data_IF_499102074046
#
_entry.id   IF_499102074046
#
_cell.length_a   1.000
_cell.length_b   1.000
_cell.length_c   1.000
_cell.angle_alpha   90.00
_cell.angle_beta   90.00
_cell.angle_gamma   90.00
#
_symmetry.space_group_name_H-M   'P 1'
#
loop_
_entity.id
_entity.type
_entity.pdbx_description
1 polymer ?
#
# COMPACT_ATOMS: atom_id res chain seq x y z
N UNK A 1 55.53 -33.31 10.26
CA UNK A 1 55.67 -32.20 11.48
C UNK A 1 55.41 -30.70 10.71
N UNK A 2 54.41 -30.48 10.98
CA UNK A 2 53.95 -29.03 10.92
C UNK A 2 52.82 -28.43 12.13
N UNK A 3 52.70 -29.27 13.44
CA UNK A 3 51.91 -28.91 14.94
C UNK A 3 52.58 -28.44 15.61
N UNK A 4 53.39 -27.63 15.97
CA UNK A 4 54.16 -27.21 16.96
C UNK A 4 55.05 -26.39 17.25
N UNK A 5 54.36 -24.80 16.14
CA UNK A 5 55.07 -24.05 16.51
C UNK A 5 54.07 -23.25 17.12
N UNK A 6 53.97 -23.28 17.77
CA UNK A 6 53.54 -22.30 19.04
C UNK A 6 52.77 -21.22 18.92
N UNK A 7 51.91 -20.80 19.90
CA UNK A 7 51.05 -19.24 20.69
C UNK A 7 52.02 -18.29 20.74
N UNK A 8 53.75 -18.25 20.18
CA UNK A 8 54.38 -16.89 20.77
C UNK A 8 54.02 -15.86 20.31
N UNK A 9 53.23 -16.43 19.10
CA UNK A 9 52.96 -14.58 18.47
C UNK A 9 51.46 -13.93 19.19
N UNK A 10 50.97 -14.74 20.17
CA UNK A 10 50.39 -13.97 21.03
C UNK A 10 50.79 -13.43 22.86
N UNK A 11 51.88 -14.09 22.45
CA UNK A 11 52.89 -13.41 23.98
C UNK A 11 52.85 -11.54 24.24
N UNK A 12 51.93 -11.36 24.72
CA UNK A 12 51.69 -9.93 24.98
C UNK A 12 50.63 -9.04 24.26
N UNK A 13 50.15 -9.94 23.36
CA UNK A 13 49.26 -9.08 22.82
C UNK A 13 47.19 -9.69 23.52
N UNK A 14 47.79 -10.31 24.08
CA UNK A 14 46.44 -11.09 25.21
C UNK A 14 45.68 -9.81 25.95
N UNK A 15 46.35 -8.18 26.36
CA UNK A 15 46.02 -7.65 26.82
C UNK A 15 44.79 -6.69 25.55
N UNK A 16 45.69 -6.60 24.51
CA UNK A 16 45.02 -5.49 23.09
C UNK A 16 43.83 -6.65 22.80
N UNK A 17 44.12 -7.99 22.77
CA UNK A 17 42.93 -8.32 22.69
C UNK A 17 41.56 -8.73 23.42
N UNK A 18 41.69 -8.33 24.56
CA UNK A 18 41.12 -8.13 25.52
C UNK A 18 40.30 -6.75 25.71
N UNK A 19 41.04 -5.43 25.58
CA UNK A 19 40.51 -4.06 24.92
C UNK A 19 39.51 -4.37 23.68
N UNK A 20 40.02 -4.54 23.08
CA UNK A 20 39.36 -5.17 21.46
C UNK A 20 37.78 -5.28 21.85
N UNK A 21 38.10 -6.90 22.05
CA UNK A 21 36.60 -7.76 22.55
C UNK A 21 35.83 -6.97 23.74
N UNK A 22 36.47 -6.21 24.63
CA UNK A 22 35.45 -5.45 25.57
C UNK A 22 34.72 -4.06 24.91
N UNK A 23 35.66 -3.64 23.78
CA UNK A 23 35.01 -2.65 23.04
C UNK A 23 33.81 -2.67 22.30
N UNK A 24 34.21 -3.97 21.32
CA UNK A 24 33.51 -4.66 20.28
C UNK A 24 31.87 -5.06 21.41
N UNK A 25 32.54 -5.45 22.51
CA UNK A 25 31.06 -5.70 23.39
C UNK A 25 29.99 -4.41 23.70
N UNK A 26 31.05 -3.21 24.22
CA UNK A 26 30.63 -2.03 24.41
C UNK A 26 29.31 -1.30 23.13
N UNK A 27 30.20 -1.88 22.05
CA UNK A 27 29.78 -1.00 20.99
C UNK A 27 28.31 -1.60 20.31
N UNK A 28 28.48 -3.30 20.56
CA UNK A 28 27.51 -4.04 20.67
C UNK A 28 26.35 -3.96 21.51
N UNK A 29 26.33 -3.99 22.85
CA UNK A 29 25.77 -2.82 24.15
C UNK A 29 24.71 -1.82 23.50
N UNK A 30 25.86 -0.77 23.37
CA UNK A 30 24.95 0.35 22.80
C UNK A 30 24.04 0.24 21.44
N UNK A 31 24.30 -0.83 20.50
CA UNK A 31 23.46 -0.28 19.13
C UNK A 31 22.25 -1.57 19.80
N UNK A 32 22.35 -2.79 20.41
CA UNK A 32 21.44 -3.32 20.85
C UNK A 32 20.55 -3.16 21.62
N UNK A 33 20.81 -2.27 22.84
CA UNK A 33 19.92 -2.00 23.73
C UNK A 33 19.77 -0.37 23.25
N UNK A 34 19.86 0.06 21.83
CA UNK A 34 19.21 1.43 21.33
C UNK A 34 19.65 2.43 22.58
N UNK A 35 20.87 2.55 23.10
CA UNK A 35 21.37 3.55 23.81
C UNK A 35 21.73 4.79 24.03
N UNK A 36 21.39 5.27 22.84
CA UNK A 36 22.03 6.38 21.85
C UNK A 36 20.00 6.92 21.11
N UNK A 37 18.89 5.91 21.34
CA UNK A 37 17.70 6.05 21.59
C UNK A 37 17.02 6.52 19.84
N UNK A 38 18.52 6.00 18.93
CA UNK A 38 17.81 6.24 17.63
C UNK A 38 17.10 5.51 17.02
N UNK A 39 16.51 4.36 17.19
CA UNK A 39 15.34 3.31 16.82
C UNK A 39 14.44 4.26 17.03
N UNK A 40 13.65 4.39 18.24
CA UNK A 40 12.92 5.23 18.78
C UNK A 40 12.48 6.49 18.57
N UNK A 41 13.75 7.70 17.80
CA UNK A 41 13.68 8.63 17.26
C UNK A 41 12.55 9.17 16.77
N UNK A 42 11.80 9.85 17.27
CA UNK A 42 10.94 11.04 16.39
C UNK A 42 11.27 12.15 16.70
N UNK A 43 11.40 12.93 15.44
CA UNK A 43 12.13 14.32 15.60
C UNK A 43 10.75 15.30 15.89
N UNK A 44 11.66 16.38 16.57
CA UNK A 44 10.52 17.29 17.24
C UNK A 44 10.13 17.98 15.89
N UNK A 45 8.81 18.68 16.14
CA UNK A 45 8.31 19.89 14.42
C UNK A 45 9.46 20.83 14.59
N UNK A 46 10.03 21.62 15.43
CA UNK A 46 10.49 22.71 15.25
C UNK A 46 12.22 22.53 14.68
N UNK A 47 12.62 20.84 14.59
CA UNK A 47 13.72 20.41 14.21
C UNK A 47 12.79 20.07 12.60
N UNK A 48 12.48 19.57 11.90
CA UNK A 48 12.04 19.19 10.50
C UNK A 48 11.96 20.34 10.02
N UNK A 49 12.40 19.76 8.71
CA UNK A 49 12.34 20.99 7.64
C UNK A 49 11.36 20.67 6.73
N UNK A 50 11.49 19.17 6.30
CA UNK A 50 10.49 18.02 5.31
C UNK A 50 10.15 17.01 5.96
N UNK A 51 8.81 16.43 5.66
CA UNK A 51 8.48 15.39 6.27
C UNK A 51 8.41 14.68 5.04
N UNK A 52 8.66 13.91 4.43
CA UNK A 52 7.66 12.82 3.23
C UNK A 52 7.27 11.55 4.12
N UNK A 53 5.83 11.12 3.75
CA UNK A 53 5.37 9.48 4.09
C UNK A 53 5.03 9.11 2.75
N UNK A 54 4.98 7.68 3.04
CA UNK A 54 4.42 7.25 1.90
C UNK A 54 3.74 5.63 2.31
N UNK A 55 2.54 5.86 2.16
CA UNK A 55 1.64 5.05 2.64
C UNK A 55 0.43 4.70 1.68
N UNK A 56 -0.29 3.77 1.64
CA UNK A 56 -1.42 3.42 0.72
C UNK A 56 -1.18 3.89 -0.60
N UNK A 57 0.13 3.30 -0.88
CA UNK A 57 0.26 3.82 -2.29
C UNK A 57 1.05 5.17 -3.09
N UNK A 58 0.55 5.93 -1.97
CA UNK A 58 0.73 7.52 -2.30
C UNK A 58 1.76 7.98 -1.37
N UNK A 59 3.22 8.98 -2.07
CA UNK A 59 4.08 9.65 -1.47
C UNK A 59 2.92 11.48 -1.13
N UNK A 60 3.63 12.22 -0.01
CA UNK A 60 2.82 13.25 0.69
C UNK A 60 4.33 13.62 1.03
N UNK A 61 4.83 15.12 0.67
CA UNK A 61 5.43 15.99 1.20
C UNK A 61 4.65 16.58 2.02
N UNK A 62 5.45 16.93 3.54
CA UNK A 62 4.78 17.65 4.26
C UNK A 62 5.76 18.97 4.73
N UNK A 63 5.90 19.98 4.73
CA UNK A 63 6.18 21.33 5.61
C UNK A 63 5.68 21.82 7.03
N UNK A 64 6.55 22.39 7.74
CA UNK A 64 6.10 22.70 9.24
C UNK A 64 5.29 24.45 8.77
N UNK A 65 5.28 24.91 7.70
CA UNK A 65 4.62 26.08 7.28
C UNK A 65 3.39 26.06 6.34
N UNK A 66 3.01 25.22 5.78
CA UNK A 66 1.71 24.59 4.76
C UNK A 66 1.05 23.49 6.15
N UNK A 67 1.63 22.54 6.53
CA UNK A 67 1.30 21.56 7.05
C UNK A 67 1.38 20.71 8.60
N UNK A 68 1.24 22.10 8.98
CA UNK A 68 1.61 21.91 10.95
C UNK A 68 0.65 20.87 11.11
N UNK A 69 -0.40 21.12 11.13
CA UNK A 69 -1.62 19.99 11.58
C UNK A 69 -1.35 18.51 11.37
N UNK A 70 -1.27 18.43 10.06
CA UNK A 70 -0.50 17.37 9.30
C UNK A 70 0.38 16.34 9.55
N UNK A 71 1.59 17.45 9.86
CA UNK A 71 3.03 16.99 10.25
C UNK A 71 2.91 16.38 11.65
N UNK A 72 2.05 16.98 12.81
CA UNK A 72 1.90 16.58 13.70
C UNK A 72 1.32 15.27 13.82
N UNK A 73 0.01 15.12 12.76
CA UNK A 73 -0.56 14.04 13.08
C UNK A 73 0.30 12.25 12.69
N UNK A 74 1.19 13.03 11.65
CA UNK A 74 2.21 11.91 11.25
C UNK A 74 3.25 11.72 12.29
N UNK A 75 3.56 12.85 13.01
CA UNK A 75 4.64 12.67 14.20
C UNK A 75 3.81 11.78 15.26
N UNK A 76 2.37 11.79 15.66
CA UNK A 76 1.56 11.37 16.53
C UNK A 76 1.81 10.13 16.37
N UNK A 77 1.17 9.65 15.36
CA UNK A 77 1.29 8.11 14.02
C UNK A 77 2.87 7.32 14.78
N UNK A 78 3.81 8.18 13.94
CA UNK A 78 5.20 7.66 14.42
C UNK A 78 5.61 7.22 15.77
N UNK A 79 4.99 8.07 16.33
CA UNK A 79 5.08 8.03 17.98
C UNK A 79 4.55 6.50 18.88
N UNK A 80 2.74 6.17 17.94
CA UNK A 80 2.66 5.13 18.34
C UNK A 80 3.14 4.05 18.07
N UNK A 81 3.29 3.81 16.57
CA UNK A 81 4.36 3.09 15.92
C UNK A 81 5.58 2.62 17.04
N UNK A 82 6.40 3.44 17.10
CA UNK A 82 7.53 3.79 17.93
C UNK A 82 7.33 3.04 19.72
N UNK A 83 6.04 3.45 20.22
CA UNK A 83 5.69 2.63 21.50
C UNK A 83 5.54 0.96 21.64
N UNK A 84 4.39 0.77 20.26
CA UNK A 84 4.21 -0.61 20.02
C UNK A 84 4.91 -1.57 18.97
N UNK A 85 6.18 -0.77 19.10
CA UNK A 85 7.40 -1.30 18.59
C UNK A 85 7.31 -3.11 18.99
N UNK A 86 7.14 -3.94 20.05
CA UNK A 86 7.34 -4.82 20.10
C UNK A 86 6.20 -5.86 19.59
N UNK A 87 4.89 -5.24 19.36
CA UNK A 87 3.84 -6.01 18.81
C UNK A 87 4.29 -5.99 17.15
N UNK A 88 4.72 -4.83 16.62
CA UNK A 88 5.26 -4.57 14.95
C UNK A 88 5.77 -5.40 14.63
N UNK A 89 7.34 -5.85 15.62
CA UNK A 89 8.43 -6.63 15.96
C UNK A 89 7.42 -8.06 15.73
N UNK A 90 6.81 -8.68 16.87
CA UNK A 90 6.32 -9.72 16.69
C UNK A 90 5.56 -10.11 15.25
N UNK A 91 4.84 -9.29 14.72
CA UNK A 91 3.79 -9.77 14.07
C UNK A 91 4.96 -9.43 12.28
N UNK A 92 5.31 -8.90 12.11
CA UNK A 92 6.46 -8.65 11.47
C UNK A 92 7.45 -10.14 11.37
N UNK A 93 7.47 -10.54 12.59
CA UNK A 93 8.08 -12.15 12.38
C UNK A 93 7.58 -13.16 12.47
N UNK A 94 6.42 -12.98 12.51
CA UNK A 94 5.13 -13.61 12.14
C UNK A 94 4.65 -14.02 10.90
N UNK A 95 4.94 -13.04 10.11
CA UNK A 95 4.58 -12.39 8.57
C UNK A 95 4.70 -13.57 8.16
N UNK A 96 5.63 -14.64 7.77
CA UNK A 96 6.26 -15.78 6.96
C UNK A 96 5.28 -16.99 7.57
N UNK A 97 5.32 -17.00 8.60
CA UNK A 97 4.30 -18.39 9.20
C UNK A 97 2.88 -17.60 9.65
N UNK A 98 2.33 -17.20 9.70
CA UNK A 98 0.91 -16.82 9.26
C UNK A 98 0.41 -16.77 7.87
N UNK A 99 1.13 -16.76 7.09
CA UNK A 99 0.75 -16.77 5.82
C UNK A 99 0.35 -18.72 5.30
N UNK A 100 -0.82 -18.98 6.52
CA UNK A 100 -1.09 -20.40 5.88
C UNK A 100 -1.96 -19.86 5.13
N UNK A 101 -2.83 -20.55 3.98
CA UNK A 101 -3.74 -20.31 3.72
C UNK A 101 -5.09 -19.68 3.90
N UNK A 102 -5.63 -19.87 5.09
CA UNK A 102 -6.27 -19.13 5.80
C UNK A 102 -6.63 -17.87 6.24
N UNK A 103 -6.47 -17.01 5.06
CA UNK A 103 -6.22 -15.66 5.22
C UNK A 103 -7.32 -15.32 6.29
N UNK A 104 -7.38 -14.87 7.22
CA UNK A 104 -8.29 -14.24 8.15
C UNK A 104 -9.14 -12.76 7.22
N UNK A 105 -10.31 -12.89 6.77
CA UNK A 105 -10.55 -11.80 6.46
C UNK A 105 -10.43 -9.95 6.78
N UNK A 106 -9.96 -10.35 7.34
CA UNK A 106 -9.68 -9.13 8.94
C UNK A 106 -8.54 -8.36 8.92
N UNK A 107 -7.51 -8.51 8.72
CA UNK A 107 -6.51 -8.87 8.83
C UNK A 107 -5.62 -8.04 7.32
N UNK A 108 -5.07 -6.73 7.42
CA UNK A 108 -4.31 -6.45 5.85
C UNK A 108 -2.95 -5.96 6.35
N UNK A 109 -1.71 -6.10 5.58
CA UNK A 109 0.03 -5.41 5.83
C UNK A 109 -0.14 -4.57 4.55
N UNK A 110 0.37 -3.41 5.38
CA UNK A 110 0.99 -1.93 4.84
C UNK A 110 2.24 -1.58 5.47
N UNK A 111 2.71 -0.84 3.95
CA UNK A 111 4.26 -0.62 4.73
C UNK A 111 3.98 1.06 4.84
N UNK A 112 4.51 1.17 5.92
CA UNK A 112 4.86 2.84 6.76
C UNK A 112 6.46 3.01 6.07
N UNK A 113 6.47 4.54 5.31
CA UNK A 113 8.10 5.09 5.01
C UNK A 113 7.81 6.39 5.54
N UNK A 114 8.53 6.93 6.27
CA UNK A 114 8.66 8.18 6.36
C UNK A 114 9.89 8.58 6.24
N UNK A 115 10.57 9.77 5.88
CA UNK A 115 11.92 10.17 5.66
C UNK A 115 11.44 11.88 6.06
N UNK A 116 12.11 12.04 7.21
CA UNK A 116 12.84 13.14 7.84
C UNK A 116 13.68 14.11 7.36
N UNK A 117 13.86 14.95 7.02
CA UNK A 117 14.79 16.20 6.29
C UNK A 117 14.78 17.35 7.71
N UNK A 118 15.83 17.16 8.95
CA UNK A 118 16.15 18.27 9.60
C UNK A 118 16.46 19.36 9.35
N UNK A 119 16.13 20.84 10.03
CA UNK A 119 16.94 21.73 9.58
C UNK A 119 18.63 22.33 9.78
N UNK A 120 19.07 20.99 10.41
CA UNK A 120 20.42 20.49 10.58
C UNK A 120 20.95 19.72 8.77
N UNK A 121 19.97 19.69 8.44
CA UNK A 121 20.90 18.70 7.12
C UNK A 121 20.89 17.35 7.18
N UNK A 122 20.01 16.79 8.47
CA UNK A 122 20.19 15.72 8.80
C UNK A 122 18.83 14.98 8.47
N UNK A 123 18.90 13.80 7.44
CA UNK A 123 17.86 12.86 6.90
C UNK A 123 17.62 11.49 8.01
N UNK A 124 16.86 11.21 8.23
CA UNK A 124 16.49 9.82 9.34
C UNK A 124 15.39 9.36 7.98
N UNK A 125 15.72 8.26 7.89
CA UNK A 125 14.51 7.34 7.05
C UNK A 125 13.75 6.56 7.94
N UNK A 126 13.01 6.10 7.73
CA UNK A 126 12.08 4.55 9.06
C UNK A 126 11.14 3.94 7.68
N UNK A 127 11.16 3.25 8.26
CA UNK A 127 10.41 1.97 7.54
C UNK A 127 9.66 1.35 7.79
N UNK A 128 8.55 0.61 8.57
CA UNK A 128 7.38 0.23 8.98
C UNK A 128 6.63 -0.92 8.15
N UNK A 129 6.63 -2.46 8.26
CA UNK A 129 5.68 -3.33 7.62
C UNK A 129 4.53 -3.53 8.60
N UNK A 130 3.40 -3.10 8.62
CA UNK A 130 2.55 -2.64 9.56
C UNK A 130 1.65 -3.79 9.50
N UNK A 131 1.18 -4.62 10.35
CA UNK A 131 -0.46 -5.16 10.25
C UNK A 131 -1.58 -4.54 10.96
N UNK A 132 -2.30 -4.28 10.20
CA UNK A 132 -3.75 -3.83 10.24
C UNK A 132 -4.88 -4.65 10.77
N UNK A 133 -5.38 -4.49 11.58
CA UNK A 133 -6.99 -5.64 12.21
C UNK A 133 -8.30 -4.51 12.68
N UNK A 134 -9.13 -5.26 12.29
CA UNK A 134 -10.59 -4.03 12.15
C UNK A 134 -10.70 -4.25 13.84
N UNK A 135 -10.13 -4.91 14.43
CA UNK A 135 -10.13 -5.20 16.20
C UNK A 135 -9.57 -3.42 16.89
N UNK A 136 -8.35 -3.29 16.21
CA UNK A 136 -7.01 -2.07 16.25
C UNK A 136 -7.71 -1.21 15.65
N UNK A 137 -8.04 -1.31 14.72
CA UNK A 137 -9.10 0.04 13.86
C UNK A 137 -9.75 0.63 14.74
N UNK A 138 -10.80 -0.13 15.59
CA UNK A 138 -11.68 0.62 16.81
C UNK A 138 -11.32 1.27 17.77
N UNK A 139 -10.01 1.21 18.05
CA UNK A 139 -9.26 1.87 19.11
C UNK A 139 -8.43 2.81 18.90
N UNK A 140 -8.94 3.98 19.46
CA UNK A 140 -8.29 5.76 19.30
C UNK A 140 -6.86 5.73 19.34
N UNK A 141 -5.99 4.54 19.95
CA UNK A 141 -5.05 4.44 20.76
C UNK A 141 -3.76 3.94 20.10
N UNK A 142 -4.20 2.88 19.03
CA UNK A 142 -3.44 2.21 18.35
C UNK A 142 -3.21 2.89 16.65
N UNK A 143 -1.88 2.61 16.48
CA UNK A 143 -1.40 2.82 15.42
C UNK A 143 -2.49 2.71 14.27
N UNK A 144 -2.94 1.58 14.17
CA UNK A 144 -4.09 0.94 13.25
C UNK A 144 -5.47 2.30 12.80
N UNK A 145 -5.73 2.91 13.78
CA UNK A 145 -6.78 4.20 14.34
C UNK A 145 -6.04 5.09 13.49
N UNK A 146 -4.87 5.07 13.95
CA UNK A 146 -4.39 6.80 13.22
C UNK A 146 -4.41 6.84 11.87
N UNK A 147 -3.27 5.64 11.60
CA UNK A 147 -3.18 5.98 10.10
C UNK A 147 -4.45 5.55 9.24
N UNK A 148 -5.01 4.95 9.81
CA UNK A 148 -6.89 5.06 9.03
C UNK A 148 -7.36 6.53 8.88
N UNK A 149 -7.50 6.97 10.16
CA UNK A 149 -7.84 8.72 10.21
C UNK A 149 -6.83 9.60 9.83
N UNK A 150 -5.55 9.04 9.21
CA UNK A 150 -4.80 10.22 8.38
C UNK A 150 -5.29 9.69 7.03
N UNK A 151 -5.20 8.35 6.52
CA UNK A 151 -5.19 8.28 5.33
C UNK A 151 -6.95 8.58 4.50
N UNK A 152 -7.76 8.40 5.45
CA UNK A 152 -9.28 8.80 5.40
C UNK A 152 -9.84 9.98 5.63
N UNK A 153 -8.86 11.34 5.74
CA UNK A 153 -9.29 12.61 6.00
C UNK A 153 -9.08 13.24 4.52
N UNK A 154 -10.15 13.98 4.90
CA UNK A 154 -10.30 14.98 3.66
C UNK A 154 -9.30 15.77 3.64
N UNK A 155 -8.58 16.25 3.86
CA UNK A 155 -7.30 16.93 3.76
C UNK A 155 -6.46 16.04 2.63
N UNK A 156 -6.25 14.67 3.44
CA UNK A 156 -5.47 13.97 2.53
C UNK A 156 -5.64 13.25 0.92
N UNK A 157 -7.47 13.21 1.35
CA UNK A 157 -7.96 12.76 -0.11
C UNK A 157 -7.37 14.11 -0.93
N UNK A 158 -8.12 15.34 -0.39
CA UNK A 158 -8.06 16.61 -1.30
C UNK A 158 -6.43 16.11 -1.89
N UNK A 159 -5.60 16.24 -0.87
CA UNK A 159 -4.06 16.12 -1.69
C UNK A 159 -3.75 15.11 -2.79
N UNK A 160 -4.38 14.12 -2.34
CA UNK A 160 -4.32 12.99 -3.50
C UNK A 160 -5.05 13.34 -5.17
N UNK A 161 -5.74 13.76 -4.97
CA UNK A 161 -6.75 14.96 -6.21
C UNK A 161 -5.40 15.79 -6.79
N UNK A 162 -4.67 16.03 -5.80
CA UNK A 162 -3.86 17.73 -6.07
C UNK A 162 -5.18 18.72 -6.21
N UNK A 163 -6.17 18.90 -5.49
CA UNK A 163 -6.94 19.92 -5.63
C UNK A 163 -6.52 21.18 -5.16
N UNK A 164 -6.58 22.35 -5.59
CA UNK A 164 -6.57 23.95 -5.37
C UNK A 164 -4.75 23.21 -4.55
N UNK A 165 -3.71 22.35 -5.86
CA UNK A 165 -2.22 22.82 -6.03
C UNK A 165 -1.71 23.35 -6.41
N UNK A 166 -0.60 24.34 -6.29
CA UNK A 166 0.37 25.36 -7.31
C UNK A 166 1.19 24.83 -7.93
N UNK A 167 1.29 23.54 -7.68
CA UNK A 167 2.49 22.86 -7.83
C UNK A 167 2.05 21.79 -9.29
N UNK A 168 0.83 20.66 -8.82
CA UNK A 168 0.61 20.16 -10.05
C UNK A 168 -0.84 20.43 -10.44
N UNK A 169 -0.76 20.19 -11.54
CA UNK A 169 -1.86 20.91 -12.89
C UNK A 169 -2.66 19.61 -13.50
N UNK A 170 -3.43 19.30 -13.49
CA UNK A 170 -3.92 17.94 -14.93
C UNK A 170 -3.73 18.51 -15.95
N UNK A 171 -3.41 17.59 -16.86
CA UNK A 171 -2.93 17.65 -17.77
C UNK A 171 -3.65 17.03 -18.77
N UNK A 172 -4.57 15.72 -18.62
CA UNK A 172 -5.41 15.04 -19.43
C UNK A 172 -5.68 13.55 -18.52
N UNK A 173 -5.83 12.74 -19.24
CA UNK A 173 -6.05 11.39 -18.47
C UNK A 173 -6.47 10.22 -19.43
N UNK A 174 -7.12 9.15 -18.75
CA UNK A 174 -7.77 8.20 -19.79
C UNK A 174 -9.20 7.32 -19.19
N UNK A 175 -10.21 7.01 -20.03
CA UNK A 175 -10.76 6.44 -19.79
C UNK A 175 -11.48 4.84 -20.41
N UNK A 176 -11.24 3.64 -19.84
CA UNK A 176 -11.88 2.84 -20.61
C UNK A 176 -12.79 1.97 -20.48
N UNK A 177 -13.73 1.71 -20.89
CA UNK A 177 -15.28 1.34 -20.17
C UNK A 177 -15.08 -0.35 -20.79
N UNK A 178 -15.82 -0.91 -19.82
CA UNK A 178 -15.74 -2.71 -20.43
C UNK A 178 -16.64 -2.85 -20.99
N UNK A 179 -17.56 -2.64 -21.17
CA UNK A 179 -18.78 -2.69 -21.43
C UNK A 179 -19.02 -2.86 -22.80
N UNK A 180 -17.83 -1.81 -23.59
CA UNK A 180 -17.57 -1.48 -24.77
C UNK A 180 -16.34 -1.67 -25.27
N UNK A 181 -15.67 -2.30 -24.56
CA UNK A 181 -14.14 -2.51 -24.82
C UNK A 181 -13.33 -1.29 -25.49
N UNK A 182 -13.52 -0.29 -25.21
CA UNK A 182 -13.11 1.40 -25.59
C UNK A 182 -12.66 1.57 -24.67
N UNK A 183 -11.66 2.57 -25.25
CA UNK A 183 -10.69 3.53 -24.54
C UNK A 183 -10.83 4.87 -24.79
N UNK A 184 -10.66 6.15 -24.36
CA UNK A 184 -10.55 7.58 -24.57
C UNK A 184 -9.61 8.34 -23.65
N UNK A 185 -8.83 9.10 -24.61
CA UNK A 185 -8.39 10.06 -24.15
C UNK A 185 -8.31 10.90 -23.76
N UNK A 186 -8.28 11.48 -22.76
CA UNK A 186 -8.99 12.78 -22.30
C UNK A 186 -8.07 13.86 -22.62
N UNK A 187 -8.31 14.98 -23.05
CA UNK A 187 -7.62 16.33 -22.99
C UNK A 187 -7.80 16.41 -21.63
N UNK A 188 -6.87 18.27 -21.15
CA UNK A 188 -7.07 18.75 -19.66
C UNK A 188 -8.32 19.57 -19.97
N UNK A 189 -9.11 20.23 -20.84
CA UNK A 189 -10.63 20.34 -20.54
C UNK A 189 -11.53 19.49 -19.77
N UNK A 190 -11.17 18.59 -20.41
CA UNK A 190 -12.00 17.00 -19.79
C UNK A 190 -11.42 16.97 -18.62
N UNK A 191 -10.29 16.77 -18.28
CA UNK A 191 -9.50 16.07 -16.85
C UNK A 191 -10.06 17.19 -15.86
N UNK A 192 -9.84 18.42 -16.22
CA UNK A 192 -10.41 19.23 -15.03
C UNK A 192 -11.66 19.25 -15.14
N UNK A 193 -12.56 19.02 -15.54
CA UNK A 193 -14.04 19.02 -15.30
C UNK A 193 -14.34 18.06 -14.98
N UNK A 194 -13.90 16.53 -14.64
CA UNK A 194 -13.34 15.20 -14.16
C UNK A 194 -12.69 15.97 -12.69
N UNK A 195 -11.74 16.17 -12.90
CA UNK A 195 -11.60 16.41 -11.49
C UNK A 195 -12.08 17.39 -10.25
N UNK A 196 -12.96 18.51 -10.83
CA UNK A 196 -13.67 18.93 -10.15
C UNK A 196 -14.77 18.22 -9.82
N UNK A 197 -15.51 17.57 -10.59
CA UNK A 197 -16.57 16.78 -10.20
C UNK A 197 -15.80 15.45 -8.96
N UNK A 198 -14.97 15.04 -9.48
CA UNK A 198 -15.03 13.93 -8.16
C UNK A 198 -14.42 14.64 -6.88
N UNK A 199 -13.95 16.08 -6.91
CA UNK A 199 -13.75 16.98 -5.86
C UNK A 199 -15.20 17.73 -5.30
N UNK A 200 -16.30 17.11 -5.87
CA UNK A 200 -17.09 17.76 -5.39
C UNK A 200 -17.86 16.30 -4.50
N UNK A 201 -17.65 15.36 -5.69
CA UNK A 201 -17.94 13.53 -4.42
C UNK A 201 -17.15 13.51 -2.94
N UNK A 202 -15.90 14.05 -3.50
CA UNK A 202 -15.40 13.92 -1.91
C UNK A 202 -16.02 14.93 -1.28
N UNK A 203 -16.03 15.75 -1.63
CA UNK A 203 -16.56 16.76 -0.28
C UNK A 203 -18.32 17.02 0.09
N UNK A 204 -18.46 16.07 -0.47
CA UNK A 204 -19.81 14.77 -0.30
C UNK A 204 -20.18 13.56 0.25
N UNK A 205 -18.54 13.23 0.79
CA UNK A 205 -18.71 12.27 1.05
C UNK A 205 -18.69 10.80 0.81
N UNK A 206 -18.64 11.34 -0.95
CA UNK A 206 -19.00 9.67 -2.13
C UNK A 206 -17.97 9.46 -2.33
N UNK A 207 -16.32 9.61 -1.97
CA UNK A 207 -15.52 9.18 -2.65
C UNK A 207 -14.31 9.35 -1.61
N UNK A 208 -13.00 8.40 -2.21
CA UNK A 208 -11.76 8.81 -1.73
C UNK A 208 -11.66 7.47 -0.39
N UNK A 209 -12.39 6.95 0.12
CA UNK A 209 -12.12 6.01 0.94
C UNK A 209 -11.54 4.80 1.12
N UNK A 210 -10.62 5.14 1.81
CA UNK A 210 -9.44 3.68 1.48
C UNK A 210 -9.47 2.68 2.54
N UNK A 211 -10.19 1.50 1.87
CA UNK A 211 -10.50 0.27 2.61
C UNK A 211 -9.16 -0.96 2.89
N UNK A 212 -8.76 -0.97 3.73
CA UNK A 212 -7.57 -1.84 4.32
C UNK A 212 -7.83 -3.30 3.82
N UNK A 213 -9.11 -3.30 3.57
CA UNK A 213 -9.14 -5.12 3.49
C UNK A 213 -10.02 -5.52 2.19
N UNK A 214 -10.57 -4.85 1.76
CA UNK A 214 -10.91 -4.80 0.74
C UNK A 214 -10.18 -4.12 -1.01
N UNK A 215 -9.48 -5.87 -1.56
CA UNK A 215 -8.84 -5.33 -3.05
C UNK A 215 -10.00 -5.72 -3.65
N UNK A 216 -11.27 -6.05 -3.69
CA UNK A 216 -12.54 -5.98 -4.76
C UNK A 216 -13.14 -4.91 -5.05
N UNK A 217 -12.69 -4.30 -6.72
CA UNK A 217 -12.99 -3.17 -7.34
C UNK A 217 -14.78 -4.04 -7.67
N UNK A 218 -15.29 -4.31 -7.23
CA UNK A 218 -16.73 -5.23 -7.39
C UNK A 218 -17.85 -3.99 -7.56
N UNK A 219 -17.54 -3.29 -6.75
CA UNK A 219 -18.37 -2.11 -5.91
C UNK A 219 -18.73 -0.85 -7.01
N UNK A 220 -17.45 -0.76 -7.44
CA UNK A 220 -16.91 0.75 -8.71
C UNK A 220 -17.78 -0.15 -9.89
N UNK A 221 -18.15 0.95 -10.91
CA UNK A 221 -18.54 0.80 -12.30
C UNK A 221 -17.29 0.40 -13.34
N UNK A 222 -17.59 -1.07 -13.50
CA UNK A 222 -16.89 -1.53 -14.90
C UNK A 222 -15.94 -0.20 -15.97
N UNK A 223 -15.03 0.82 -15.36
CA UNK A 223 -14.49 1.37 -16.16
C UNK A 223 -13.01 1.88 -15.17
N UNK A 224 -11.82 1.91 -16.17
CA UNK A 224 -10.68 2.95 -15.50
C UNK A 224 -11.08 3.93 -15.51
N UNK A 225 -10.89 5.24 -14.75
CA UNK A 225 -10.93 6.03 -15.27
C UNK A 225 -9.34 6.60 -14.71
N UNK A 226 -8.43 7.55 -15.19
CA UNK A 226 -7.21 7.99 -14.74
C UNK A 226 -6.96 9.28 -15.46
N UNK A 227 -6.64 10.25 -14.12
CA UNK A 227 -6.26 11.71 -14.51
C UNK A 227 -4.44 11.88 -14.26
N UNK A 228 -4.49 12.53 -15.22
CA UNK A 228 -2.78 12.74 -15.44
C UNK A 228 -2.58 14.17 -14.99
N UNK A 229 -1.54 14.39 -14.25
CA UNK A 229 -0.86 15.71 -13.37
C UNK A 229 0.81 16.28 -13.52
N UNK A 230 0.45 17.12 -14.75
CA UNK A 230 2.17 17.85 -15.02
C UNK A 230 2.75 18.96 -13.88
N UNK A 231 3.83 18.53 -13.47
CA UNK A 231 4.45 19.89 -12.55
C UNK A 231 4.33 21.18 -13.10
N UNK A 232 4.25 22.15 -12.37
CA UNK A 232 4.81 24.01 -12.97
C UNK A 232 5.69 23.95 -13.53
N UNK A 233 7.03 23.09 -13.40
CA UNK A 233 8.29 23.29 -14.15
C UNK A 233 8.47 22.23 -15.29
N UNK A 234 6.85 21.37 -15.12
CA UNK A 234 6.95 20.53 -16.94
C UNK A 234 8.34 19.35 -16.79
N UNK A 235 8.74 19.21 -15.14
CA UNK A 235 10.05 18.00 -15.04
C UNK A 235 9.34 16.75 -14.62
N UNK A 236 8.18 16.46 -13.87
CA UNK A 236 7.84 15.58 -13.41
C UNK A 236 6.24 15.51 -13.83
N UNK A 237 5.82 14.14 -13.64
CA UNK A 237 4.67 13.68 -14.02
C UNK A 237 3.81 12.78 -12.62
N UNK A 238 2.77 13.13 -12.30
CA UNK A 238 2.14 12.42 -11.46
C UNK A 238 0.56 11.57 -11.73
N UNK A 239 -0.03 10.88 -11.66
CA UNK A 239 -1.08 9.96 -12.28
C UNK A 239 -2.33 9.75 -10.67
N UNK A 240 -3.57 9.91 -11.34
CA UNK A 240 -4.21 8.72 -10.17
C UNK A 240 -5.29 8.03 -11.14
N UNK A 241 -5.56 7.32 -10.63
CA UNK A 241 -7.17 6.19 -10.62
C UNK A 241 -8.08 6.46 -10.09
N UNK A 242 -9.22 7.08 -10.13
CA UNK A 242 -10.10 6.63 -9.87
C UNK A 242 -11.10 6.14 -10.23
N UNK A 243 -11.72 5.47 -9.05
CA UNK A 243 -12.54 4.39 -8.66
C UNK A 243 -14.08 4.68 -8.84
N UNK A 244 -14.80 4.90 -9.76
CA UNK A 244 -15.72 5.71 -10.12
C UNK A 244 -17.00 4.29 -9.71
N UNK A 245 -17.82 4.98 -8.36
CA UNK A 245 -18.88 4.14 -7.95
C UNK A 245 -20.52 4.55 -8.35
N UNK A 246 -21.21 3.80 -8.06
CA UNK A 246 -22.91 4.41 -7.97
C UNK A 246 -22.98 5.62 -7.15
N UNK A 247 -22.51 6.02 -6.28
CA UNK A 247 -22.65 7.06 -4.89
C UNK A 247 -21.77 8.25 -5.87
N UNK A 248 -21.12 8.37 -6.66
CA UNK A 248 -20.01 9.90 -7.08
C UNK A 248 -21.28 10.32 -8.23
N UNK A 249 -22.39 10.93 -7.79
CA UNK A 249 -23.28 11.04 -8.77
C UNK A 249 -23.02 12.14 -9.81
N UNK A 250 -21.72 13.33 -9.16
CA UNK A 250 -21.57 14.41 -9.46
C UNK A 250 -20.46 13.81 -10.97
N UNK A 251 -19.73 13.03 -10.34
CA UNK A 251 -18.51 12.58 -11.69
C UNK A 251 -19.46 11.80 -12.53
N UNK A 252 -19.88 11.21 -12.05
CA UNK A 252 -21.30 10.31 -13.35
C UNK A 252 -21.68 11.28 -14.01
N UNK A 253 -22.21 12.05 -13.85
CA UNK A 253 -23.09 13.06 -14.30
C UNK A 253 -22.13 14.14 -15.28
N UNK A 254 -21.33 14.11 -15.14
CA UNK A 254 -20.02 15.20 -15.70
C UNK A 254 -19.38 14.25 -16.97
N UNK A 255 -19.01 12.61 -16.69
CA UNK A 255 -18.82 12.18 -17.71
C UNK A 255 -19.93 11.83 -18.62
N UNK A 256 -21.38 11.49 -18.55
CA UNK A 256 -22.51 11.80 -19.26
C UNK A 256 -22.49 12.57 -19.74
N UNK A 257 -22.66 13.94 -19.43
CA UNK A 257 -22.41 15.51 -19.66
C UNK A 257 -21.56 15.80 -21.11
N UNK A 258 -20.09 15.61 -20.77
CA UNK A 258 -18.96 15.19 -21.21
C UNK A 258 -19.32 14.02 -22.49
N UNK A 259 -20.09 13.23 -23.07
CA UNK A 259 -20.60 12.23 -23.78
C UNK A 259 -19.51 11.11 -23.75
N UNK A 260 -18.56 11.10 -22.66
CA UNK A 260 -17.65 9.69 -22.33
C UNK A 260 -18.87 8.33 -22.28
N UNK A 261 -19.78 8.68 -21.39
CA UNK A 261 -20.46 7.64 -21.03
C UNK A 261 -21.98 7.36 -21.48
N UNK A 262 -22.98 6.72 -21.18
CA UNK A 262 -24.34 6.60 -21.07
C UNK A 262 -24.55 5.69 -20.23
N UNK A 263 -26.22 5.82 -19.84
CA UNK A 263 -26.70 4.68 -19.01
C UNK A 263 -26.40 3.36 -18.89
N UNK A 264 -25.87 2.41 -20.43
CA UNK A 264 -25.58 1.28 -20.98
C UNK A 264 -24.52 0.89 -19.74
N UNK A 265 -23.39 1.97 -19.52
CA UNK A 265 -22.37 1.81 -19.84
C UNK A 265 -21.81 1.69 -18.05
N UNK A 266 -23.07 2.40 -17.45
CA UNK A 266 -23.45 2.33 -15.65
C UNK A 266 -23.59 1.07 -15.38
N UNK A 267 -22.32 -0.13 -15.70
CA UNK A 267 -22.96 -1.08 -14.56
C UNK A 267 -21.24 -1.59 -13.78
N UNK A 268 -21.30 -2.15 -13.03
CA UNK A 268 -20.44 -2.52 -11.93
C UNK A 268 -19.78 -3.51 -12.25
N UNK A 269 -18.05 -3.86 -11.89
CA UNK A 269 -17.59 -5.07 -11.90
C UNK A 269 -18.48 -6.11 -11.58
N UNK A 270 -18.78 -6.01 -10.48
CA UNK A 270 -19.38 -6.99 -9.97
C UNK A 270 -20.89 -7.71 -11.00
N UNK A 271 -21.38 -6.79 -11.39
CA UNK A 271 -22.86 -6.88 -12.40
C UNK A 271 -22.14 -7.33 -14.08
N UNK A 272 -20.99 -7.12 -14.28
CA UNK A 272 -20.55 -7.11 -16.02
C UNK A 272 -19.80 -8.70 -15.45
N UNK A 273 -18.78 -8.95 -14.72
CA UNK A 273 -18.16 -9.95 -14.29
C UNK A 273 -18.66 -11.20 -12.99
N UNK A 274 -19.92 -11.18 -12.96
CA UNK A 274 -20.39 -11.55 -11.67
C UNK A 274 -19.51 -13.28 -11.04
N UNK A 275 -18.96 -14.16 -12.29
CA UNK A 275 -17.75 -14.98 -11.47
C UNK A 275 -16.80 -14.72 -10.95
N UNK A 276 -15.74 -13.46 -11.08
CA UNK A 276 -14.92 -12.78 -10.56
C UNK A 276 -15.45 -12.21 -9.17
N UNK A 277 -16.30 -12.13 -9.08
CA UNK A 277 -17.08 -11.79 -7.66
C UNK A 277 -18.48 -12.00 -6.64
N UNK A 278 -18.34 -13.61 -7.27
CA UNK A 278 -19.39 -14.62 -6.73
C UNK A 278 -19.31 -14.38 -5.52
N UNK A 279 -20.62 -14.43 -4.82
CA UNK A 279 -20.44 -15.00 -3.43
C UNK A 279 -20.22 -16.09 -2.63
N UNK A 280 -19.27 -16.68 -3.45
CA UNK A 280 -18.70 -18.33 -2.30
C UNK A 280 -17.31 -18.03 -2.96
N UNK A 281 -16.67 -17.76 -1.99
CA UNK A 281 -15.18 -17.24 -1.89
C UNK A 281 -14.47 -18.25 -2.06
N UNK A 282 -14.30 -19.02 -3.37
CA UNK A 282 -12.82 -19.42 -3.55
C UNK A 282 -12.33 -18.59 -5.10
N UNK A 283 -11.41 -17.93 -4.55
CA UNK A 283 -9.78 -17.26 -5.75
C UNK A 283 -10.60 -18.03 -6.87
N UNK A 284 -10.29 -17.75 -8.21
CA UNK A 284 -10.47 -17.82 -9.53
C UNK A 284 -8.59 -18.52 -9.66
N UNK A 285 -7.78 -19.03 -8.67
CA UNK A 285 -6.76 -19.64 -8.92
C UNK A 285 -7.11 -21.14 -9.17
N UNK A 286 -7.99 -21.33 -9.83
CA UNK A 286 -7.91 -22.79 -10.10
C UNK A 286 -6.33 -23.33 -11.20
N UNK A 287 -5.83 -24.38 -10.35
CA UNK A 287 -4.68 -24.70 -11.12
C UNK A 287 -4.75 -25.35 -12.25
N UNK A 288 -4.33 -24.75 -13.40
CA UNK A 288 -3.72 -25.59 -14.62
C UNK A 288 -3.06 -26.98 -14.24
N UNK A 289 -3.53 -28.19 -14.27
CA UNK A 289 -2.94 -29.33 -14.26
C UNK A 289 -1.88 -29.26 -14.82
N UNK A 290 -0.61 -29.14 -14.71
CA UNK A 290 0.32 -29.58 -15.11
C UNK A 290 0.46 -31.34 -15.58
N UNK A 291 0.03 -31.78 -16.49
CA UNK A 291 0.03 -33.06 -16.88
C UNK A 291 1.08 -33.30 -17.67
N UNK A 292 2.61 -32.63 -17.21
CA UNK A 292 3.75 -32.97 -17.69
C UNK A 292 4.26 -34.80 -17.69
N UNK A 293 3.83 -35.90 -18.68
CA UNK A 293 4.09 -37.03 -19.07
C UNK A 293 4.95 -38.26 -18.63
N UNK A 294 4.47 -39.57 -19.31
CA UNK A 294 4.64 -40.56 -19.07
C UNK A 294 4.80 -41.41 -17.89
N UNK A 295 3.36 -42.32 -17.76
CA UNK A 295 3.98 -43.73 -17.74
C UNK A 295 3.01 -44.58 -18.87
N UNK A 296 3.51 -45.33 -19.52
CA UNK A 296 3.22 -46.75 -20.34
C UNK A 296 2.92 -47.59 -19.77
N UNK A 297 1.87 -48.29 -19.53
CA UNK A 297 1.98 -49.56 -19.41
C UNK A 297 0.56 -50.53 -19.88
N UNK A 298 1.10 -51.25 -20.73
CA UNK A 298 -0.06 -52.11 -21.09
C UNK A 298 -0.99 -53.02 -20.08
N UNK A 299 -1.77 -53.58 -20.53
CA UNK A 299 -2.18 -55.04 -21.00
C UNK A 299 -4.18 -55.17 -20.68
N UNK A 300 -4.59 -55.80 -21.69
CA UNK A 300 -5.47 -56.78 -21.96
C UNK A 300 -6.74 -57.34 -20.98
N UNK A 301 -7.51 -56.94 -21.72
CA UNK A 301 -8.86 -58.13 -22.48
C UNK A 301 -9.21 -59.09 -21.10
N UNK A 302 -10.88 -59.10 -20.49
CA UNK A 302 -11.99 -60.15 -20.85
C UNK A 302 -13.01 -60.14 -21.16
N UNK A 303 -13.68 -60.70 -21.84
CA UNK A 303 -14.51 -60.84 -22.71
C UNK A 303 -16.23 -61.21 -21.10
N UNK A 304 -17.56 -60.92 -21.72
CA UNK A 304 -18.59 -61.50 -21.22
C UNK A 304 -19.71 -60.48 -21.51
N UNK A 305 -20.79 -59.95 -22.44
CA UNK A 305 -22.19 -60.89 -22.76
C UNK A 305 -23.38 -60.75 -21.94
N UNK A 306 -24.48 -60.10 -21.90
CA UNK A 306 -25.57 -60.44 -23.20
C UNK A 306 -26.19 -59.93 -22.67
N UNK A 307 -27.77 -59.12 -23.81
CA UNK A 307 -28.79 -60.09 -24.15
C UNK A 307 -29.82 -58.77 -24.91
N UNK A 308 -30.40 -58.71 -26.48
CA UNK A 308 -30.97 -58.25 -26.83
C UNK A 308 -32.31 -58.52 -27.04
N UNK A 309 -33.41 -58.12 -27.35
CA UNK A 309 -34.25 -57.67 -28.56
C UNK A 309 -35.14 -56.50 -28.72
N UNK A 310 -35.40 -55.82 -29.78
CA UNK A 310 -35.71 -56.46 -31.15
C UNK A 310 -35.54 -55.23 -32.09
#
# INVERSE_FOLDING_TARGET
MLLAKAFKVFRGSWKGLGIVLAGCALVCCVLHFDLLGVADRVPEASQIQTLEIRIADNTYTLTPEKDADLLEQVRALHQTVVADESYVREMEARRSSTWSEDETPNTAYTGLNLTYTLKSGTRIDRWYSLLITRDRLAQPETYDYLLDQFVNSDTVKARRLHLDDDFWTVSGGSLYIDTRGEGYELGSREGDAILKAVGRDLTAGNWGDYDWFSGDSGSSYAMDLGLDFESADKERYDWISVHVTPAMTETVDCLERLGLVTRADLVTYRQLYPEDYGADGSSIWQEVPHTGENAVVYTEDTTSAMVSPA
#
